data_IF_409256500241
#
_entry.id   IF_409256500241
#
_cell.length_a   1.000
_cell.length_b   1.000
_cell.length_c   1.000
_cell.angle_alpha   90.00
_cell.angle_beta   90.00
_cell.angle_gamma   90.00
#
_symmetry.space_group_name_H-M   'P 1'
#
loop_
_entity.id
_entity.type
_entity.pdbx_description
1 polymer ?
#
# COMPACT_ATOMS: atom_id res chain seq x y z
N UNK A 1 -35.44 44.17 -13.11
CA UNK A 1 -35.57 43.43 -12.01
C UNK A 1 -34.51 43.43 -11.33
N UNK A 2 -34.15 43.64 -10.02
CA UNK A 2 -33.12 43.78 -9.75
C UNK A 2 -32.16 42.45 -9.36
N UNK A 3 -31.52 42.09 -10.07
CA UNK A 3 -31.27 40.47 -10.40
C UNK A 3 -30.20 40.85 -9.30
N UNK A 4 -30.53 39.84 -7.92
CA UNK A 4 -29.05 39.50 -6.79
C UNK A 4 -27.72 38.14 -7.34
N UNK A 5 -26.81 38.33 -6.73
CA UNK A 5 -25.88 37.65 -6.96
C UNK A 5 -26.04 35.78 -6.71
N UNK A 6 -26.67 36.04 -5.75
CA UNK A 6 -27.06 34.89 -5.50
C UNK A 6 -28.29 33.89 -6.06
N UNK A 7 -28.95 34.51 -7.43
CA UNK A 7 -29.86 34.12 -8.10
C UNK A 7 -28.94 33.27 -9.56
N UNK A 8 -28.12 34.39 -9.82
CA UNK A 8 -26.81 34.24 -10.79
C UNK A 8 -26.14 32.73 -10.05
N UNK A 9 -25.82 32.88 -9.19
CA UNK A 9 -24.98 31.94 -8.88
C UNK A 9 -25.60 30.59 -8.72
N UNK A 10 -27.30 30.70 -8.32
CA UNK A 10 -27.66 29.22 -8.43
C UNK A 10 -28.24 29.00 -9.88
N UNK A 11 -28.39 30.09 -10.75
CA UNK A 11 -28.60 29.29 -12.66
C UNK A 11 -27.36 29.46 -12.99
N UNK A 12 -26.23 29.36 -12.83
CA UNK A 12 -24.80 28.72 -13.01
C UNK A 12 -24.47 27.76 -12.69
N UNK A 13 -24.95 27.30 -11.30
CA UNK A 13 -23.96 26.08 -10.42
C UNK A 13 -22.90 26.25 -10.28
N UNK A 14 -22.58 28.01 -9.40
CA UNK A 14 -21.42 28.31 -9.06
C UNK A 14 -21.41 29.44 -8.23
N UNK A 15 -20.20 29.23 -7.40
CA UNK A 15 -20.22 30.18 -6.33
C UNK A 15 -20.78 31.43 -5.76
N UNK A 16 -21.30 32.14 -4.90
CA UNK A 16 -21.75 33.48 -4.60
C UNK A 16 -20.19 34.70 -5.02
N UNK A 17 -19.35 33.89 -4.11
CA UNK A 17 -17.59 34.45 -4.30
C UNK A 17 -17.74 34.70 -5.45
N UNK A 18 -17.73 33.58 -7.10
CA UNK A 18 -17.58 33.47 -8.28
C UNK A 18 -18.20 34.65 -8.91
N UNK A 19 -19.23 34.49 -8.47
CA UNK A 19 -20.12 35.97 -9.42
C UNK A 19 -19.77 37.04 -9.06
N UNK A 20 -19.52 37.48 -7.64
CA UNK A 20 -19.20 38.81 -7.09
C UNK A 20 -17.99 38.80 -7.85
N UNK A 21 -16.75 38.13 -7.95
CA UNK A 21 -15.44 38.16 -8.82
C UNK A 21 -15.55 38.86 -9.93
N UNK A 22 -16.03 37.66 -10.76
CA UNK A 22 -16.96 38.20 -12.41
C UNK A 22 -17.62 39.79 -12.74
N UNK A 23 -18.73 39.57 -11.37
CA UNK A 23 -19.24 41.07 -11.88
C UNK A 23 -18.35 42.53 -11.74
N UNK A 24 -17.54 42.32 -10.42
CA UNK A 24 -16.67 43.52 -10.18
C UNK A 24 -15.11 43.27 -11.14
N UNK A 25 -14.98 42.59 -12.12
CA UNK A 25 -13.81 42.73 -13.11
C UNK A 25 -12.54 41.83 -12.10
N UNK A 26 -12.57 41.42 -10.79
CA UNK A 26 -11.36 41.23 -10.65
C UNK A 26 -10.57 40.00 -11.07
N UNK A 27 -9.45 39.40 -10.27
CA UNK A 27 -8.74 38.38 -11.14
C UNK A 27 -8.71 37.40 -10.05
N UNK A 28 -9.21 35.72 -10.78
CA UNK A 28 -9.79 34.86 -10.22
C UNK A 28 -10.58 34.25 -10.70
N UNK A 29 -11.36 34.63 -11.93
CA UNK A 29 -12.54 33.77 -12.48
C UNK A 29 -11.54 34.45 -14.04
N UNK A 30 -12.01 33.02 -14.99
CA UNK A 30 -11.64 33.00 -16.60
C UNK A 30 -12.72 34.11 -16.90
N UNK A 31 -12.31 34.58 -18.23
CA UNK A 31 -13.04 35.58 -19.25
C UNK A 31 -14.37 34.37 -19.59
N UNK A 32 -14.26 33.57 -19.86
CA UNK A 32 -15.75 32.49 -19.99
C UNK A 32 -16.36 32.69 -19.31
N UNK A 33 -15.95 32.54 -17.86
CA UNK A 33 -16.82 32.27 -16.71
C UNK A 33 -17.36 33.81 -16.37
N UNK A 34 -16.64 34.86 -16.24
CA UNK A 34 -17.58 36.32 -16.68
C UNK A 34 -18.30 36.18 -17.60
N UNK A 35 -17.78 35.91 -18.94
CA UNK A 35 -19.20 36.09 -19.76
C UNK A 35 -20.09 35.33 -19.77
N UNK A 36 -20.36 34.25 -19.17
CA UNK A 36 -21.19 33.35 -18.75
C UNK A 36 -22.13 34.33 -17.18
N UNK A 37 -21.53 34.58 -16.49
CA UNK A 37 -22.10 35.27 -15.33
C UNK A 37 -22.62 37.37 -15.83
N UNK A 38 -22.17 37.54 -16.96
CA UNK A 38 -22.87 38.36 -16.97
C UNK A 38 -23.97 38.23 -18.30
N UNK A 39 -23.53 37.38 -19.33
CA UNK A 39 -24.69 36.59 -20.20
C UNK A 39 -25.94 36.02 -19.06
N UNK A 40 -26.00 35.35 -18.14
CA UNK A 40 -26.82 35.27 -17.31
C UNK A 40 -27.61 36.22 -16.68
N UNK A 41 -26.91 37.33 -16.17
CA UNK A 41 -27.44 38.42 -15.46
C UNK A 41 -28.17 39.21 -16.47
N UNK A 42 -28.01 39.61 -17.50
CA UNK A 42 -28.82 40.38 -18.71
C UNK A 42 -30.18 39.01 -19.12
N UNK A 43 -29.80 37.75 -18.83
CA UNK A 43 -31.36 37.44 -19.35
C UNK A 43 -32.18 37.15 -18.10
N UNK A 44 -32.24 37.35 -16.81
CA UNK A 44 -32.40 37.35 -15.24
C UNK A 44 -33.13 38.54 -15.20
N UNK A 45 -32.52 39.67 -16.29
CA UNK A 45 -33.12 41.42 -16.31
C UNK A 45 -34.45 41.41 -17.09
N UNK A 46 -34.05 40.69 -17.95
CA UNK A 46 -35.37 41.13 -19.72
C UNK A 46 -36.09 40.16 -19.40
N UNK A 47 -36.12 38.68 -18.83
CA UNK A 47 -36.91 38.01 -18.84
C UNK A 47 -37.60 36.68 -17.65
N UNK A 48 -37.01 37.62 -16.60
CA UNK A 48 -37.47 36.99 -14.71
C UNK A 48 -36.79 35.87 -14.56
N UNK A 49 -36.51 34.77 -16.02
CA UNK A 49 -35.86 33.42 -15.57
C UNK A 49 -34.74 33.02 -16.09
N UNK A 50 -34.12 32.31 -16.23
CA UNK A 50 -33.05 31.52 -16.97
C UNK A 50 -33.59 29.84 -17.84
N UNK A 51 -34.16 29.99 -18.78
CA UNK A 51 -34.61 28.68 -19.31
C UNK A 51 -33.71 27.41 -18.93
N UNK A 52 -34.32 26.20 -18.62
CA UNK A 52 -33.70 25.20 -18.35
C UNK A 52 -32.65 24.99 -19.50
N UNK A 53 -31.38 24.58 -19.40
CA UNK A 53 -30.10 24.11 -20.00
C UNK A 53 -29.91 25.65 -20.49
N UNK A 54 -30.11 26.94 -20.85
CA UNK A 54 -29.44 27.92 -21.12
C UNK A 54 -28.02 28.46 -20.89
N UNK A 55 -27.78 27.83 -19.85
CA UNK A 55 -26.44 27.93 -19.22
C UNK A 55 -26.21 26.48 -18.57
N UNK A 56 -26.95 25.31 -18.74
CA UNK A 56 -26.70 24.31 -18.26
C UNK A 56 -24.84 24.47 -18.89
N UNK A 57 -24.08 25.02 -17.97
CA UNK A 57 -22.74 23.25 -18.27
C UNK A 57 -23.92 22.20 -17.76
N UNK A 58 -23.55 21.78 -19.01
CA UNK A 58 -23.41 20.10 -18.63
C UNK A 58 -21.68 19.83 -18.23
N UNK A 59 -21.97 19.54 -16.99
CA UNK A 59 -20.30 19.74 -16.35
C UNK A 59 -19.75 18.88 -17.42
N UNK A 60 -19.47 19.54 -18.32
CA UNK A 60 -17.61 19.17 -18.86
C UNK A 60 -17.81 17.83 -18.04
N UNK A 61 -18.00 16.26 -18.19
CA UNK A 61 -16.97 15.46 -17.69
C UNK A 61 -15.82 15.49 -17.91
N UNK A 62 -15.50 16.76 -17.45
CA UNK A 62 -13.84 16.25 -17.22
C UNK A 62 -13.87 14.64 -17.07
N UNK A 63 -12.85 14.40 -17.82
CA UNK A 63 -12.84 12.69 -17.48
C UNK A 63 -12.11 13.10 -16.60
N UNK A 64 -12.34 12.34 -15.20
CA UNK A 64 -12.09 12.57 -13.52
C UNK A 64 -10.71 11.80 -14.20
N UNK A 65 -9.44 12.46 -13.92
CA UNK A 65 -8.12 11.94 -14.31
C UNK A 65 -8.33 11.19 -13.36
N UNK A 66 -7.27 10.24 -13.94
CA UNK A 66 -6.88 8.63 -13.22
C UNK A 66 -5.54 8.77 -11.99
N UNK A 67 -5.95 8.36 -11.22
CA UNK A 67 -4.45 7.95 -10.84
C UNK A 67 -3.88 6.13 -10.97
N UNK A 68 -3.22 5.75 -11.56
CA UNK A 68 -2.70 4.48 -11.98
C UNK A 68 -2.22 4.04 -10.98
N UNK A 69 -2.39 2.47 -10.75
CA UNK A 69 -1.57 1.59 -9.65
C UNK A 69 -0.92 0.48 -10.28
N UNK A 70 0.17 0.83 -10.68
CA UNK A 70 0.85 -0.24 -11.24
C UNK A 70 1.13 -1.43 -10.73
N UNK A 71 1.27 -2.43 -10.48
CA UNK A 71 1.39 -3.95 -9.99
C UNK A 71 2.64 -4.13 -11.17
N UNK A 72 3.64 -4.39 -10.43
CA UNK A 72 4.81 -5.22 -11.50
C UNK A 72 5.44 -6.87 -10.74
N UNK A 73 4.71 -7.54 -11.48
CA UNK A 73 5.18 -9.05 -11.26
C UNK A 73 6.19 -9.62 -12.22
N UNK A 74 7.38 -10.32 -11.25
CA UNK A 74 8.40 -11.06 -11.76
C UNK A 74 8.14 -12.61 -12.30
N UNK A 75 6.85 -12.53 -13.07
CA UNK A 75 6.65 -14.03 -13.46
C UNK A 75 6.50 -14.87 -12.12
N UNK A 76 6.01 -14.30 -10.64
CA UNK A 76 5.78 -15.08 -10.18
C UNK A 76 4.18 -15.03 -9.92
N UNK A 77 3.88 -16.81 -10.57
CA UNK A 77 2.45 -17.02 -11.17
C UNK A 77 1.48 -17.55 -9.41
N UNK A 78 2.23 -17.31 -8.30
CA UNK A 78 1.97 -18.19 -7.30
C UNK A 78 1.58 -17.05 -6.04
N UNK A 79 1.64 -15.35 -6.11
CA UNK A 79 1.14 -14.88 -5.24
C UNK A 79 -0.98 -14.89 -4.76
N UNK A 80 -1.20 -15.26 -5.86
CA UNK A 80 -2.82 -15.17 -6.27
C UNK A 80 -3.83 -15.31 -5.46
N UNK A 81 -3.62 -16.36 -4.21
CA UNK A 81 -4.75 -16.88 -3.33
C UNK A 81 -4.94 -16.19 -1.64
N UNK A 82 -3.70 -15.58 -0.77
CA UNK A 82 -3.41 -15.31 -0.04
C UNK A 82 -3.59 -13.49 0.23
N UNK A 83 -3.27 -13.12 -1.12
CA UNK A 83 -3.19 -11.53 -0.55
C UNK A 83 -3.99 -10.84 -1.18
N UNK A 84 -5.58 -11.86 -1.73
CA UNK A 84 -6.75 -10.84 -1.91
C UNK A 84 -7.54 -10.18 -0.79
N UNK A 85 -6.98 -10.96 0.35
CA UNK A 85 -8.18 -10.01 1.71
C UNK A 85 -7.15 -8.80 1.91
N UNK A 86 -5.41 -8.82 2.17
CA UNK A 86 -4.87 -7.93 2.66
C UNK A 86 -5.02 -6.70 1.46
N UNK A 87 -4.95 -7.02 0.46
CA UNK A 87 -5.10 -5.82 -1.14
C UNK A 87 -6.59 -5.70 -1.00
N UNK A 88 -7.55 -6.19 -0.95
CA UNK A 88 -8.73 -5.61 -0.69
C UNK A 88 -9.02 -4.57 0.08
N UNK A 89 -8.55 -4.27 1.67
CA UNK A 89 -8.50 -3.33 2.25
C UNK A 89 -7.96 -2.18 2.00
N UNK A 90 -6.34 -2.16 1.38
CA UNK A 90 -5.60 -1.47 0.55
C UNK A 90 -6.37 -0.56 -0.43
N UNK A 91 -6.67 -1.49 -1.58
CA UNK A 91 -7.47 -1.31 -2.54
C UNK A 91 -8.84 -0.33 -2.27
N UNK A 92 -9.64 -0.34 -0.97
CA UNK A 92 -10.45 0.47 -0.56
C UNK A 92 -10.43 1.96 -0.18
N UNK A 93 -8.61 1.48 0.23
CA UNK A 93 -8.21 3.14 0.93
C UNK A 93 -8.31 3.82 -0.02
N UNK A 94 -7.11 3.07 -1.65
CA UNK A 94 -7.02 3.98 -2.45
C UNK A 94 -8.01 4.37 -3.16
N UNK A 95 -9.37 3.66 -3.63
CA UNK A 95 -9.97 4.38 -3.93
C UNK A 95 -11.06 5.08 -3.31
N UNK A 96 -11.33 5.12 -1.77
CA UNK A 96 -12.11 6.66 -1.27
C UNK A 96 -11.06 7.38 -1.32
N UNK A 97 -9.77 7.08 -0.98
CA UNK A 97 -8.92 8.83 -0.50
C UNK A 97 -8.91 9.30 -2.12
N UNK A 98 -8.52 8.19 -3.41
CA UNK A 98 -8.84 9.32 -4.61
C UNK A 98 -9.63 9.97 -4.68
N UNK A 99 -10.57 8.91 -4.64
CA UNK A 99 -12.32 10.14 -5.00
C UNK A 99 -12.45 11.28 -4.22
N UNK A 100 -12.19 11.25 -2.92
CA UNK A 100 -12.15 12.46 -2.37
C UNK A 100 -11.38 13.29 -2.58
N UNK A 101 -10.09 13.27 -3.67
CA UNK A 101 -8.90 14.22 -3.80
C UNK A 101 -9.41 14.68 -5.27
N UNK A 102 -10.80 14.22 -5.71
CA UNK A 102 -11.25 13.95 -7.40
C UNK A 102 -10.86 13.24 -8.72
N UNK A 103 -10.15 12.11 -7.95
CA UNK A 103 -9.26 10.93 -8.58
C UNK A 103 -10.27 9.78 -9.42
N UNK A 104 -9.96 9.14 -10.24
CA UNK A 104 -10.33 7.73 -9.84
C UNK A 104 -9.23 6.43 -10.09
N UNK A 105 -9.76 5.71 -9.67
CA UNK A 105 -8.85 4.66 -9.55
C UNK A 105 -8.54 3.44 -10.96
N UNK A 106 -7.05 3.70 -11.30
CA UNK A 106 -6.42 2.92 -12.58
C UNK A 106 -6.19 1.45 -11.79
N UNK A 107 -6.13 0.41 -12.46
CA UNK A 107 -5.48 -1.18 -12.05
C UNK A 107 -4.46 -1.19 -13.06
N UNK A 108 -3.36 -1.42 -13.17
CA UNK A 108 -2.60 -2.07 -14.31
C UNK A 108 -1.85 -3.24 -13.69
N UNK A 109 -1.87 -4.45 -13.90
CA UNK A 109 -1.08 -5.38 -14.27
C UNK A 109 0.14 -5.16 -15.33
N UNK A 110 1.37 -5.42 -14.74
CA UNK A 110 2.92 -5.74 -15.74
C UNK A 110 3.49 -6.73 -15.35
N UNK A 111 4.49 -7.09 -16.13
CA UNK A 111 5.53 -7.84 -15.92
C UNK A 111 6.37 -7.52 -16.67
N UNK A 112 7.80 -7.99 -15.96
CA UNK A 112 8.76 -7.38 -16.53
C UNK A 112 9.49 -7.81 -18.24
N UNK A 113 8.62 -8.69 -18.90
CA UNK A 113 8.88 -8.50 -20.27
C UNK A 113 8.23 -7.18 -20.98
N UNK A 114 9.33 -7.20 -22.25
CA UNK A 114 9.78 -6.24 -22.60
C UNK A 114 7.98 -5.37 -23.47
N UNK A 115 7.25 -6.44 -24.04
CA UNK A 115 5.99 -6.16 -24.89
C UNK A 115 5.04 -5.49 -23.32
N UNK A 116 4.75 -6.04 -22.40
CA UNK A 116 4.10 -5.27 -21.37
C UNK A 116 4.60 -4.41 -20.50
N UNK A 117 6.33 -4.05 -20.51
CA UNK A 117 6.27 -2.78 -20.18
C UNK A 117 6.42 -1.97 -21.08
N UNK A 118 6.73 -2.14 -22.72
CA UNK A 118 5.66 -0.64 -23.43
C UNK A 118 4.91 -0.21 -23.44
N UNK A 119 3.44 -1.48 -23.38
CA UNK A 119 2.06 -0.78 -22.98
C UNK A 119 2.00 -0.61 -21.43
N UNK A 120 2.60 -1.06 -20.69
CA UNK A 120 2.77 0.06 -18.86
C UNK A 120 3.02 1.47 -19.44
N UNK A 121 4.25 1.67 -19.74
CA UNK A 121 4.83 2.94 -20.05
C UNK A 121 3.67 3.59 -20.89
N UNK A 122 3.03 3.14 -21.58
CA UNK A 122 2.08 4.04 -22.74
C UNK A 122 0.77 4.13 -22.06
N UNK A 123 0.04 3.12 -20.95
CA UNK A 123 -1.01 3.11 -20.35
C UNK A 123 -0.44 4.76 -19.28
N UNK A 124 0.46 4.28 -18.60
CA UNK A 124 0.94 5.34 -17.49
C UNK A 124 0.97 6.53 -18.03
N UNK A 125 1.43 6.93 -19.13
CA UNK A 125 1.68 7.96 -19.65
C UNK A 125 0.46 8.78 -20.82
N UNK A 126 -0.68 8.08 -20.57
CA UNK A 126 -2.38 8.59 -21.00
C UNK A 126 -2.72 9.75 -20.59
N UNK A 127 -3.34 10.61 -21.58
CA UNK A 127 -4.03 11.98 -20.55
C UNK A 127 -4.70 12.36 -20.12
N UNK A 128 -5.51 10.91 -19.95
CA UNK A 128 -6.41 11.14 -18.47
C UNK A 128 -5.38 10.50 -17.41
N UNK A 129 -4.53 10.27 -17.36
CA UNK A 129 -3.77 10.07 -16.27
C UNK A 129 -2.86 11.31 -15.33
N UNK A 130 -3.12 11.13 -14.23
CA UNK A 130 -2.70 12.50 -13.38
C UNK A 130 -1.18 11.73 -12.97
N UNK A 131 -1.15 10.73 -12.03
CA UNK A 131 -0.10 9.98 -11.37
C UNK A 131 -0.10 8.82 -11.71
N UNK A 132 1.10 8.12 -11.22
CA UNK A 132 1.41 6.88 -10.78
C UNK A 132 1.92 6.15 -9.44
N UNK A 133 1.17 5.09 -9.00
CA UNK A 133 1.41 4.67 -7.70
C UNK A 133 1.53 3.14 -8.20
N UNK A 134 3.28 2.49 -8.08
CA UNK A 134 3.60 1.60 -8.59
C UNK A 134 4.21 0.62 -7.29
N UNK A 135 3.67 -0.67 -7.44
CA UNK A 135 3.45 -1.58 -6.07
C UNK A 135 5.14 -2.30 -6.81
N UNK A 136 6.00 -1.93 -6.02
CA UNK A 136 7.53 -2.32 -6.08
C UNK A 136 8.23 -3.61 -5.22
N UNK A 137 7.14 -4.09 -4.63
CA UNK A 137 7.88 -5.04 -3.90
C UNK A 137 8.59 -6.33 -4.58
N UNK A 138 8.47 -6.48 -5.81
CA UNK A 138 9.68 -7.14 -6.64
C UNK A 138 10.20 -6.88 -7.54
N UNK A 139 10.75 -5.16 -7.73
CA UNK A 139 11.03 -4.43 -7.89
C UNK A 139 12.64 -4.28 -7.59
N UNK A 140 13.88 -4.24 -8.20
CA UNK A 140 15.19 -4.42 -7.62
C UNK A 140 15.29 -3.09 -8.80
N UNK A 141 17.02 -2.30 -7.52
CA UNK A 141 17.37 -1.40 -8.45
C UNK A 141 17.82 -1.76 -9.67
N UNK A 142 18.46 -2.68 -10.29
CA UNK A 142 18.59 -2.79 -11.73
C UNK A 142 17.33 -2.93 -12.74
N UNK A 143 16.38 -3.17 -11.95
CA UNK A 143 14.92 -3.26 -12.77
C UNK A 143 14.29 -1.54 -12.95
N UNK A 144 14.67 -0.67 -12.11
CA UNK A 144 14.27 0.78 -11.68
C UNK A 144 14.43 1.43 -13.07
N UNK A 145 15.48 1.14 -14.06
CA UNK A 145 15.03 2.10 -14.95
C UNK A 145 14.24 1.89 -16.01
N UNK A 146 13.04 1.08 -15.48
CA UNK A 146 12.16 0.47 -16.64
C UNK A 146 10.96 1.50 -16.39
N UNK A 147 11.38 2.15 -15.38
CA UNK A 147 9.98 3.30 -15.17
C UNK A 147 10.42 4.61 -15.48
N UNK A 148 11.83 4.45 -16.41
CA UNK A 148 12.06 6.16 -16.72
C UNK A 148 11.33 6.65 -18.00
N UNK A 149 10.39 5.04 -18.77
CA UNK A 149 9.73 6.01 -20.01
C UNK A 149 8.53 6.42 -19.34
N UNK A 150 7.81 6.29 -17.68
CA UNK A 150 6.86 7.14 -17.08
C UNK A 150 7.43 8.50 -17.02
N UNK A 151 6.29 9.63 -17.65
CA UNK A 151 6.93 10.83 -17.33
C UNK A 151 5.38 11.71 -16.74
N UNK A 152 5.01 10.85 -16.07
CA UNK A 152 3.79 11.20 -15.06
C UNK A 152 4.24 11.33 -13.71
N UNK A 153 4.23 12.21 -12.42
CA UNK A 153 4.47 12.16 -11.21
C UNK A 153 3.87 10.67 -11.20
N UNK A 154 5.27 10.08 -10.12
CA UNK A 154 5.22 8.65 -9.50
C UNK A 154 5.93 8.28 -8.34
N UNK A 155 5.07 7.80 -7.51
CA UNK A 155 5.72 7.36 -6.16
C UNK A 155 6.11 5.61 -5.88
N UNK A 156 6.63 5.10 -5.40
CA UNK A 156 6.82 3.63 -5.13
C UNK A 156 5.96 3.19 -4.17
N UNK A 157 5.54 2.59 -3.97
CA UNK A 157 4.63 1.61 -2.57
C UNK A 157 5.54 0.11 -2.90
N UNK A 158 6.52 0.22 -1.21
CA UNK A 158 6.98 -1.14 -1.28
C UNK A 158 8.19 -1.61 -2.42
N UNK A 159 9.41 -1.14 -1.98
CA UNK A 159 10.55 -1.32 -3.00
C UNK A 159 12.11 -1.73 -2.10
N UNK A 160 12.94 -1.85 -2.95
CA UNK A 160 14.45 -1.38 -2.14
C UNK A 160 15.08 -0.15 -1.97
N UNK A 161 15.43 0.33 -0.94
CA UNK A 161 15.74 1.75 -0.84
C UNK A 161 16.51 2.03 -1.28
N UNK A 162 17.09 1.93 -2.37
CA UNK A 162 18.43 2.05 -3.18
C UNK A 162 18.01 2.67 -4.67
N UNK A 163 16.48 2.91 -4.58
CA UNK A 163 15.92 3.61 -5.59
C UNK A 163 15.74 5.22 -4.94
N UNK A 164 17.01 5.72 -5.81
CA UNK A 164 16.73 7.20 -5.24
C UNK A 164 15.93 8.67 -6.26
N UNK A 165 16.10 7.59 -7.56
CA UNK A 165 14.97 8.36 -8.32
C UNK A 165 13.23 9.01 -7.98
N UNK A 166 12.79 8.07 -7.40
CA UNK A 166 11.55 8.68 -6.87
C UNK A 166 10.91 8.35 -5.41
N UNK A 167 10.17 9.23 -4.73
CA UNK A 167 9.76 9.21 -3.79
C UNK A 167 9.27 7.52 -3.30
N UNK A 168 10.10 7.23 -2.16
CA UNK A 168 9.31 5.93 -1.75
C UNK A 168 8.39 5.94 -0.12
N UNK A 169 7.98 4.38 -0.27
CA UNK A 169 6.94 4.00 0.99
C UNK A 169 7.90 2.78 1.36
N UNK A 170 8.27 2.71 2.61
CA UNK A 170 9.05 1.77 3.39
C UNK A 170 8.53 1.25 4.36
N UNK A 171 8.60 -0.14 4.86
CA UNK A 171 8.34 -0.87 5.85
C UNK A 171 9.79 -0.35 6.79
N UNK A 172 9.54 -0.56 7.86
CA UNK A 172 10.69 -0.22 8.88
C UNK A 172 10.63 -2.18 9.18
N UNK A 173 11.15 -3.13 8.64
CA UNK A 173 11.21 -4.38 8.69
C UNK A 173 12.32 -4.40 10.00
N UNK A 174 13.38 -4.02 10.07
CA UNK A 174 14.25 -4.00 11.54
C UNK A 174 13.34 -3.83 12.49
N UNK A 175 12.80 -2.98 12.60
CA UNK A 175 11.55 -2.19 13.86
C UNK A 175 10.50 -3.72 14.41
N UNK A 176 9.99 -4.03 12.89
CA UNK A 176 8.72 -5.02 12.66
C UNK A 176 9.54 -6.49 13.94
N UNK A 177 10.98 -6.67 13.42
CA UNK A 177 11.21 -7.61 13.83
C UNK A 177 11.88 -7.77 15.20
N UNK A 178 12.28 -6.57 15.82
CA UNK A 178 12.61 -6.25 17.22
C UNK A 178 11.51 -6.19 17.86
N UNK A 179 10.55 -5.45 17.65
CA UNK A 179 9.27 -6.17 18.62
C UNK A 179 8.79 -7.56 18.64
N UNK A 180 9.00 -8.42 17.61
CA UNK A 180 8.67 -9.66 18.05
C UNK A 180 9.72 -10.02 18.82
N UNK A 181 10.73 -10.21 18.59
CA UNK A 181 12.13 -10.33 19.65
C UNK A 181 11.74 -9.99 20.94
N UNK A 182 11.88 -8.73 21.12
CA UNK A 182 11.55 -8.35 22.39
C UNK A 182 10.68 -8.92 23.09
N UNK A 183 9.32 -9.11 22.61
CA UNK A 183 8.53 -9.68 23.47
C UNK A 183 8.34 -10.91 23.65
N UNK A 184 9.20 -11.93 22.67
CA UNK A 184 9.64 -13.24 22.94
C UNK A 184 10.33 -13.23 24.16
N UNK A 185 11.32 -12.71 24.70
CA UNK A 185 12.45 -12.06 25.25
C UNK A 185 11.82 -11.83 26.76
N UNK A 186 11.15 -10.79 26.58
CA UNK A 186 10.13 -10.04 27.70
C UNK A 186 9.00 -11.64 28.56
N UNK A 187 8.53 -12.41 27.62
CA UNK A 187 8.48 -13.79 28.02
C UNK A 187 8.71 -14.90 28.10
N UNK A 188 10.83 -14.61 28.53
CA UNK A 188 11.58 -15.89 28.92
C UNK A 188 11.88 -16.84 27.45
N UNK A 189 11.64 -16.44 26.39
CA UNK A 189 11.62 -17.55 25.26
C UNK A 189 13.02 -16.91 24.46
N UNK A 190 14.08 -18.09 24.81
CA UNK A 190 15.65 -17.40 24.63
C UNK A 190 15.83 -18.11 22.74
N UNK A 191 15.55 -19.46 23.19
CA UNK A 191 15.57 -20.17 22.41
C UNK A 191 14.42 -20.14 20.58
N UNK A 192 15.02 -19.06 20.01
CA UNK A 192 14.04 -18.52 18.97
C UNK A 192 14.79 -18.93 17.47
N UNK A 193 14.12 -19.43 16.74
CA UNK A 193 14.08 -20.33 15.56
C UNK A 193 13.48 -18.45 14.29
N UNK A 194 13.64 -18.52 13.19
CA UNK A 194 13.60 -17.48 12.28
C UNK A 194 12.57 -18.75 10.89
N UNK A 195 12.08 -18.47 10.75
CA UNK A 195 11.23 -19.34 9.53
C UNK A 195 10.58 -18.55 8.26
N UNK A 196 11.43 -18.62 7.64
CA UNK A 196 12.04 -17.52 5.98
C UNK A 196 11.40 -17.98 4.73
N UNK A 197 10.90 -17.46 4.01
CA UNK A 197 10.49 -17.53 2.29
C UNK A 197 11.80 -17.28 1.82
N UNK A 198 12.45 -18.58 0.97
CA UNK A 198 13.22 -18.16 0.18
C UNK A 198 13.91 -16.97 -1.23
N UNK A 199 12.54 -16.68 -1.19
CA UNK A 199 12.61 -15.54 -2.19
C UNK A 199 13.62 -14.19 -1.97
N UNK A 200 14.21 -13.87 -2.87
CA UNK A 200 15.33 -12.85 -2.45
C UNK A 200 14.54 -11.04 -2.48
N UNK A 201 13.15 -10.70 -1.68
CA UNK A 201 12.08 -9.81 -1.41
C UNK A 201 13.29 -8.81 -0.36
N UNK A 202 13.45 -7.79 -0.88
CA UNK A 202 13.76 -6.77 0.03
C UNK A 202 13.27 -6.81 1.45
N UNK A 203 11.99 -6.81 1.45
CA UNK A 203 11.18 -6.86 2.96
C UNK A 203 11.70 -8.03 3.85
N UNK A 204 11.65 -9.45 2.82
CA UNK A 204 12.35 -11.01 3.20
C UNK A 204 14.01 -10.37 3.89
N UNK A 205 14.64 -10.49 2.89
CA UNK A 205 16.12 -9.89 3.50
C UNK A 205 16.88 -8.89 4.23
N UNK A 206 15.71 -7.82 4.52
CA UNK A 206 15.57 -6.84 5.40
C UNK A 206 15.52 -7.46 6.68
N UNK A 207 14.49 -7.90 6.93
CA UNK A 207 13.68 -8.78 8.23
C UNK A 207 14.36 -9.80 8.95
N UNK A 208 15.47 -10.37 7.48
CA UNK A 208 16.41 -11.93 8.15
C UNK A 208 17.54 -10.78 9.08
N UNK A 209 17.80 -9.64 8.05
CA UNK A 209 19.18 -9.18 8.30
C UNK A 209 19.05 -8.72 10.06
N UNK A 210 17.71 -7.70 10.52
CA UNK A 210 17.55 -7.39 11.29
C UNK A 210 17.61 -8.16 12.31
N UNK A 211 16.94 -9.78 12.33
CA UNK A 211 16.97 -10.73 13.48
C UNK A 211 18.06 -11.14 13.73
N UNK A 212 19.26 -11.06 12.95
CA UNK A 212 20.38 -11.71 13.00
C UNK A 212 21.42 -10.57 13.71
N UNK A 213 20.87 -9.31 13.52
CA UNK A 213 21.53 -8.12 14.07
C UNK A 213 20.42 -8.06 16.00
N UNK A 214 19.63 -7.89 15.92
CA UNK A 214 19.04 -8.01 17.10
C UNK A 214 19.31 -8.86 17.75
N UNK A 215 19.32 -10.26 17.67
CA UNK A 215 19.68 -11.37 18.35
C UNK A 215 21.04 -10.98 19.18
N UNK A 216 22.35 -10.81 17.76
CA UNK A 216 23.48 -10.21 18.52
C UNK A 216 23.37 -9.19 20.06
N UNK A 217 22.61 -8.26 19.38
CA UNK A 217 22.60 -6.88 20.53
C UNK A 217 21.91 -7.74 21.41
N UNK A 218 21.21 -8.17 21.49
CA UNK A 218 20.53 -8.58 22.94
C UNK A 218 21.10 -9.99 23.54
N UNK A 219 22.21 -10.17 22.88
CA UNK A 219 23.50 -11.08 23.44
C UNK A 219 23.01 -12.58 23.49
N UNK A 220 22.43 -12.78 22.71
CA UNK A 220 21.95 -14.21 22.13
C UNK A 220 23.04 -14.38 21.42
N UNK A 221 24.21 -14.42 20.51
CA UNK A 221 24.92 -14.84 20.17
C UNK A 221 24.70 -14.25 18.33
N UNK A 222 25.27 -14.98 17.72
CA UNK A 222 25.28 -15.30 16.18
C UNK A 222 24.13 -16.53 15.74
N UNK A 223 22.69 -15.86 15.29
CA UNK A 223 21.83 -17.07 14.57
C UNK A 223 21.46 -17.16 13.48
N UNK A 224 23.04 -17.09 12.72
CA UNK A 224 22.59 -17.52 11.56
C UNK A 224 22.00 -19.25 11.31
N UNK A 225 22.58 -19.99 12.27
CA UNK A 225 22.00 -21.72 12.26
C UNK A 225 20.52 -21.52 12.26
N UNK A 226 20.32 -20.61 13.39
CA UNK A 226 18.49 -20.53 13.79
C UNK A 226 17.28 -19.83 12.16
N UNK A 227 17.75 -19.48 11.33
CA UNK A 227 17.07 -19.29 10.00
C UNK A 227 17.06 -20.53 9.72
N UNK A 228 15.73 -20.61 9.50
CA UNK A 228 15.19 -21.82 8.23
C UNK A 228 14.68 -21.63 7.19
N UNK A 229 14.94 -22.17 6.26
CA UNK A 229 14.31 -21.65 4.92
C UNK A 229 13.10 -22.71 4.81
N UNK A 230 11.77 -22.13 4.15
CA UNK A 230 10.78 -22.68 3.98
C UNK A 230 10.55 -22.42 2.77
N UNK A 231 8.91 -23.16 2.58
CA UNK A 231 8.89 -22.90 1.05
C UNK A 231 8.76 -21.59 0.55
N UNK A 232 8.22 -20.92 -0.83
CA UNK A 232 7.85 -19.62 -1.32
C UNK A 232 6.43 -19.55 -1.66
N UNK A 233 5.08 -20.47 -1.64
CA UNK A 233 4.01 -20.94 -1.41
C UNK A 233 3.63 -21.51 -0.10
N UNK A 234 2.18 -21.15 0.36
CA UNK A 234 1.76 -22.09 1.48
C UNK A 234 1.74 -23.31 1.09
N UNK A 235 1.52 -24.00 0.28
CA UNK A 235 1.70 -25.64 -0.50
C UNK A 235 3.38 -26.14 0.36
N UNK A 236 3.88 -25.53 -0.16
CA UNK A 236 5.84 -25.97 -0.16
C UNK A 236 5.97 -25.21 1.31
N UNK A 237 5.35 -24.34 2.37
CA UNK A 237 5.80 -24.28 3.57
C UNK A 237 5.21 -25.26 4.20
N UNK A 238 3.80 -25.66 3.91
CA UNK A 238 3.32 -26.62 4.19
C UNK A 238 3.82 -27.99 4.69
N UNK A 239 4.22 -28.29 3.46
CA UNK A 239 4.83 -29.59 3.30
C UNK A 239 5.99 -29.62 3.62
N UNK A 240 6.90 -28.85 3.38
CA UNK A 240 8.39 -29.25 3.83
C UNK A 240 8.33 -28.71 5.74
N UNK A 241 7.80 -27.91 6.51
CA UNK A 241 7.46 -27.70 7.53
C UNK A 241 7.07 -29.18 8.37
N UNK A 242 5.79 -30.05 7.44
CA UNK A 242 5.53 -30.91 7.68
C UNK A 242 6.55 -32.29 8.01
N UNK A 243 7.55 -32.22 6.93
CA UNK A 243 8.56 -33.17 6.97
C UNK A 243 9.57 -32.85 8.04
N UNK A 244 10.37 -31.28 8.26
CA UNK A 244 10.96 -30.96 9.19
C UNK A 244 10.44 -31.11 11.07
N UNK A 245 9.44 -30.69 10.87
CA UNK A 245 8.72 -30.75 12.25
C UNK A 245 8.77 -32.46 12.87
N UNK A 246 8.91 -33.62 11.65
CA UNK A 246 8.62 -34.95 12.22
C UNK A 246 9.93 -35.25 13.52
N UNK A 247 10.97 -34.62 12.96
CA UNK A 247 12.28 -34.91 13.01
C UNK A 247 13.32 -33.62 14.21
N UNK A 248 13.02 -32.76 13.73
CA UNK A 248 13.26 -31.41 14.63
C UNK A 248 13.21 -31.37 15.94
N UNK A 249 14.06 -31.21 16.76
CA UNK A 249 13.82 -30.78 18.13
C UNK A 249 13.15 -28.66 18.12
N UNK A 250 11.94 -29.32 18.96
CA UNK A 250 11.11 -27.75 18.71
C UNK A 250 11.65 -26.55 19.98
N UNK A 251 12.19 -25.12 19.12
CA UNK A 251 12.35 -24.52 19.73
C UNK A 251 11.76 -23.94 21.03
N UNK A 252 12.08 -23.02 21.59
CA UNK A 252 11.11 -22.45 22.77
C UNK A 252 9.91 -21.60 21.29
N UNK A 253 10.46 -20.70 20.24
CA UNK A 253 9.62 -19.73 19.82
C UNK A 253 10.09 -20.23 18.22
N UNK A 254 9.00 -19.76 17.43
CA UNK A 254 9.06 -19.24 15.79
C UNK A 254 9.09 -18.45 15.62
N UNK A 255 9.15 -17.10 14.94
CA UNK A 255 9.35 -16.25 14.33
C UNK A 255 9.24 -16.49 12.87
N UNK A 256 8.00 -15.86 12.32
CA UNK A 256 7.61 -16.34 10.80
C UNK A 256 7.24 -14.82 10.21
N UNK A 257 8.08 -15.17 8.67
CA UNK A 257 8.84 -13.92 8.16
C UNK A 257 7.27 -13.13 7.55
N UNK A 258 6.41 -14.30 7.10
CA UNK A 258 5.53 -13.60 6.27
C UNK A 258 3.95 -14.77 6.65
N UNK A 259 3.43 -14.03 5.77
CA UNK A 259 1.32 -14.90 5.55
C UNK A 259 1.45 -15.96 5.50
N UNK A 260 2.75 -16.34 3.99
CA UNK A 260 2.42 -17.58 3.63
C UNK A 260 3.25 -18.69 4.43
N UNK A 261 4.05 -18.10 4.72
CA UNK A 261 5.17 -18.94 5.96
C UNK A 261 4.50 -19.32 7.58
N UNK A 262 3.54 -18.09 7.84
CA UNK A 262 2.53 -18.63 8.89
C UNK A 262 1.47 -19.47 8.19
N UNK A 263 0.95 -19.51 7.43
CA UNK A 263 -0.13 -20.05 7.30
C UNK A 263 -0.01 -21.64 6.78
N UNK A 264 1.32 -21.86 6.17
CA UNK A 264 2.09 -23.26 5.64
C UNK A 264 2.38 -24.16 7.30
N UNK A 265 3.17 -23.08 8.14
CA UNK A 265 3.58 -23.56 9.22
C UNK A 265 2.65 -24.27 10.35
N UNK A 266 1.18 -23.35 10.32
CA UNK A 266 0.40 -23.45 11.17
C UNK A 266 -0.49 -24.89 10.74
N UNK A 267 -0.55 -25.24 9.24
CA UNK A 267 -1.06 -26.20 8.60
C UNK A 267 -0.37 -27.51 9.02
N UNK A 268 0.80 -27.31 9.04
CA UNK A 268 1.92 -28.67 9.55
C UNK A 268 2.20 -28.66 10.60
N UNK A 269 1.84 -27.74 11.64
CA UNK A 269 1.92 -28.31 13.42
C UNK A 269 0.28 -29.04 13.80
N UNK A 270 -0.88 -28.04 13.30
CA UNK A 270 -1.96 -29.01 13.14
C UNK A 270 -2.48 -30.33 12.53
N UNK A 271 -1.52 -30.86 11.54
CA UNK A 271 -1.57 -31.71 11.41
C UNK A 271 -0.30 -32.79 12.08
N UNK A 272 0.20 -32.38 12.89
CA UNK A 272 1.20 -33.25 13.63
C UNK A 272 1.02 -32.82 15.03
N UNK A 273 -0.64 -32.73 15.71
CA UNK A 273 -0.77 -32.33 16.77
C UNK A 273 0.00 -31.82 17.63
N UNK A 274 1.10 -30.49 17.11
CA UNK A 274 1.55 -29.37 18.34
C UNK A 274 0.73 -28.65 18.45
N UNK A 275 0.96 -28.46 20.17
CA UNK A 275 0.01 -27.16 20.39
C UNK A 275 0.86 -25.67 20.46
N UNK A 276 -0.11 -25.12 19.69
CA UNK A 276 0.43 -23.27 20.44
C UNK A 276 -0.45 -23.02 21.46
N UNK A 277 -0.01 -22.36 22.66
CA UNK A 277 1.15 -21.93 22.65
C UNK A 277 2.48 -22.95 23.25
N UNK A 278 1.52 -23.92 23.68
CA UNK A 278 1.98 -25.29 24.79
C UNK A 278 2.99 -25.77 24.65
N UNK A 279 3.04 -26.33 23.28
CA UNK A 279 4.85 -26.45 22.84
C UNK A 279 5.39 -25.87 22.03
N UNK A 280 5.32 -24.72 21.42
CA UNK A 280 5.77 -23.77 21.28
C UNK A 280 5.31 -22.96 20.69
N UNK A 281 5.94 -21.34 20.96
CA UNK A 281 5.28 -19.88 21.18
C UNK A 281 5.49 -19.71 19.60
N UNK A 282 4.46 -18.75 18.85
CA UNK A 282 4.82 -18.49 17.63
C UNK A 282 4.33 -16.51 17.10
N UNK A 283 5.54 -16.17 16.85
CA UNK A 283 4.68 -14.69 16.13
C UNK A 283 4.64 -14.43 14.45
N UNK A 284 4.20 -14.24 13.73
CA UNK A 284 3.97 -14.22 12.74
C UNK A 284 4.23 -12.45 12.06
N UNK A 285 4.57 -12.61 10.91
CA UNK A 285 4.61 -10.79 10.09
C UNK A 285 3.47 -10.83 9.17
N UNK A 286 2.46 -10.19 9.34
CA UNK A 286 1.34 -10.25 9.31
C UNK A 286 1.01 -10.95 10.20
N UNK A 287 -1.23 -10.44 10.12
CA UNK A 287 -2.26 -11.54 11.55
C UNK A 287 -2.39 -12.41 10.16
N UNK A 288 -2.61 -13.57 10.70
CA UNK A 288 -3.36 -14.93 10.18
C UNK A 288 -5.30 -14.21 10.80
N UNK A 289 -6.31 -14.65 10.27
CA UNK A 289 -7.44 -14.73 10.46
C UNK A 289 -7.70 -15.61 11.77
N UNK A 290 -8.33 -15.73 12.40
CA UNK A 290 -8.60 -16.44 13.79
C UNK A 290 -8.87 -18.09 13.48
N UNK A 291 -10.12 -17.86 12.48
CA UNK A 291 -10.27 -18.99 12.14
C UNK A 291 -9.68 -20.02 11.02
N UNK A 292 -7.97 -19.50 11.19
CA UNK A 292 -7.40 -20.49 10.27
C UNK A 292 -6.25 -20.54 11.20
N UNK A 293 -6.53 -20.41 12.65
CA UNK A 293 -5.70 -20.64 13.78
C UNK A 293 -6.26 -21.73 14.78
N UNK A 294 -7.43 -22.18 14.58
CA UNK A 294 -8.22 -22.97 14.91
C UNK A 294 -9.14 -22.04 16.48
N UNK A 295 -8.93 -21.02 16.03
CA UNK A 295 -10.15 -19.59 16.91
C UNK A 295 -8.89 -19.00 18.22
N UNK A 296 -7.53 -19.38 18.25
CA UNK A 296 -6.64 -18.36 18.89
C UNK A 296 -6.70 -17.79 18.09
N UNK A 297 -5.99 -16.10 18.56
CA UNK A 297 -5.50 -15.32 18.08
C UNK A 297 -4.24 -15.02 18.19
N UNK A 298 -3.83 -14.69 16.61
CA UNK A 298 -1.98 -14.83 16.66
C UNK A 298 -1.45 -13.53 16.89
N UNK A 299 -0.44 -14.11 18.06
CA UNK A 299 0.94 -12.26 18.54
C UNK A 299 1.09 -12.52 16.99
N UNK A 300 1.15 -11.25 16.92
CA UNK A 300 2.08 -10.68 15.21
C UNK A 300 2.41 -9.33 15.28
N UNK A 301 2.85 -9.23 13.89
CA UNK A 301 3.74 -7.71 13.89
C UNK A 301 2.97 -7.58 12.62
N UNK A 302 1.98 -6.64 13.13
CA UNK A 302 0.92 -5.88 12.07
C UNK A 302 1.99 -4.24 10.89
N UNK A 303 2.16 -5.09 9.79
CA UNK A 303 2.64 -4.12 9.06
C UNK A 303 1.13 -2.97 8.52
N UNK A 304 1.77 -1.66 8.75
CA UNK A 304 0.09 -0.97 8.42
C UNK A 304 -0.08 -0.26 7.28
N UNK A 305 -0.63 -1.45 6.46
CA UNK A 305 -0.65 -1.52 4.74
C UNK A 305 -1.92 -0.46 4.56
N UNK A 306 -2.62 0.16 5.39
CA UNK A 306 -3.87 1.20 5.16
C UNK A 306 -3.37 2.61 5.09
N UNK A 307 -2.33 2.52 6.17
CA UNK A 307 -1.83 3.42 6.59
C UNK A 307 -0.26 4.03 5.61
N UNK A 308 -0.08 3.07 4.96
CA UNK A 308 0.60 3.44 4.11
C UNK A 308 -0.08 3.62 2.86
N UNK A 309 -0.87 2.81 2.31
CA UNK A 309 -1.55 3.48 0.94
C UNK A 309 -1.88 5.11 1.25
N UNK A 310 -2.32 5.59 2.31
CA UNK A 310 -2.80 6.85 2.26
C UNK A 310 -1.61 7.32 2.10
N UNK A 311 -0.42 7.22 3.11
CA UNK A 311 0.93 7.89 2.59
C UNK A 311 1.47 7.92 1.38
N UNK A 312 1.11 6.90 0.58
CA UNK A 312 1.36 6.86 -1.15
C UNK A 312 0.40 8.03 -1.62
N UNK A 313 -0.78 7.89 -1.67
CA UNK A 313 -1.41 9.12 -2.19
C UNK A 313 -1.22 10.43 -2.05
N UNK A 314 -0.60 11.16 -0.49
CA UNK A 314 -0.57 12.51 -0.09
C UNK A 314 1.04 12.56 -0.54
N UNK A 315 1.92 11.72 -1.15
CA UNK A 315 3.36 12.11 -1.46
C UNK A 315 2.61 11.88 -3.23
N UNK A 316 1.52 11.22 -3.50
CA UNK A 316 1.75 11.27 -5.05
C UNK A 316 0.75 12.78 -5.42
N UNK A 317 0.05 12.93 -4.34
CA UNK A 317 -0.67 14.18 -4.96
C UNK A 317 0.40 15.31 -4.56
N UNK A 318 1.29 15.53 -3.35
CA UNK A 318 2.57 16.37 -3.56
C UNK A 318 2.81 16.50 -4.38
N UNK A 319 3.39 15.37 -5.37
CA UNK A 319 4.21 15.79 -6.58
C UNK A 319 3.32 15.97 -7.67
N UNK A 320 2.58 15.73 -7.87
CA UNK A 320 1.40 15.89 -8.87
C UNK A 320 0.90 18.16 -8.98
N UNK A 321 0.89 18.34 -7.70
CA UNK A 321 1.40 19.80 -7.18
C UNK A 321 2.18 20.71 -7.01
N UNK A 322 3.16 20.01 -6.51
CA UNK A 322 3.94 20.75 -6.74
C UNK A 322 5.73 19.87 -6.81
N UNK A 323 5.86 19.44 -7.68
CA UNK A 323 7.16 18.04 -8.20
C UNK A 323 8.42 19.34 -7.56
N UNK A 324 8.58 18.57 -6.57
CA UNK A 324 10.67 18.80 -6.22
C UNK A 324 11.53 17.40 -6.62
N UNK A 325 12.59 18.45 -6.41
CA UNK A 325 13.79 17.60 -6.84
C UNK A 325 14.54 16.02 -6.07
N UNK A 326 14.58 16.72 -4.96
CA UNK A 326 14.83 16.20 -3.86
C UNK A 326 13.55 14.81 -3.26
N UNK A 327 14.02 13.75 -3.75
CA UNK A 327 13.12 12.76 -3.78
C UNK A 327 13.32 12.44 -2.41
N UNK A 328 12.03 11.94 -1.61
CA UNK A 328 11.68 11.55 -0.09
C UNK A 328 11.84 9.87 0.00
N UNK A 329 11.98 9.36 1.20
CA UNK A 329 11.98 7.97 1.42
C UNK A 329 11.06 8.17 3.07
N UNK A 330 10.11 7.20 2.79
CA UNK A 330 9.13 7.37 3.81
C UNK A 330 8.68 5.75 4.83
N UNK A 331 9.23 5.65 5.80
CA UNK A 331 9.16 4.45 6.69
C UNK A 331 8.09 5.04 7.51
N UNK A 332 7.28 3.88 7.25
CA UNK A 332 6.28 3.27 8.45
C UNK A 332 6.61 2.22 9.44
N UNK A 333 6.13 2.18 10.65
CA UNK A 333 6.41 1.71 11.65
C UNK A 333 5.42 0.20 11.60
N UNK A 334 6.40 -1.01 12.04
CA UNK A 334 5.16 -1.71 12.10
C UNK A 334 4.40 -1.82 13.68
N UNK A 335 3.35 -2.59 13.54
CA UNK A 335 2.63 -2.55 15.27
C UNK A 335 2.73 -3.83 15.81
N UNK A 336 3.14 -3.61 17.15
CA UNK A 336 2.87 -5.22 17.48
C UNK A 336 1.45 -5.43 17.76
N UNK A 337 0.58 -6.56 17.89
CA UNK A 337 -0.94 -6.78 18.22
C UNK A 337 -0.72 -8.07 19.07
N UNK A 338 -0.51 -7.79 20.35
CA UNK A 338 -1.22 -8.74 21.60
C UNK A 338 -2.15 -10.06 21.17
N UNK A 339 -2.02 -11.30 21.76
CA UNK A 339 -2.77 -12.66 20.62
C UNK A 339 -2.29 -13.62 21.82
N UNK A 340 -2.50 -14.59 21.25
CA UNK A 340 -2.84 -15.96 22.72
C UNK A 340 -1.25 -16.90 22.02
N UNK A 341 -0.78 -16.97 20.88
CA UNK A 341 0.09 -17.79 20.90
C UNK A 341 1.57 -17.67 21.03
N UNK A 342 1.87 -16.80 21.96
CA UNK A 342 3.16 -16.81 22.77
C UNK A 342 2.83 -17.13 24.42
N UNK A 343 3.26 -17.88 24.54
CA UNK A 343 3.33 -18.64 25.93
C UNK A 343 4.51 -17.59 27.03
N UNK A 344 4.82 -17.84 28.48
CA UNK A 344 5.50 -17.11 29.30
C UNK A 344 6.08 -18.32 29.83
N UNK A 345 7.47 -18.42 29.87
CA UNK A 345 7.93 -20.06 30.19
C UNK A 345 9.10 -19.45 31.49
#
# INVERSE_FOLDING_TARGET
MNVKSIDIARALGISKSTVSLALNGKPGVSEQTRQEVLACKKQLEEHGSVPPGMFSRQPEQRKRQQIKIVKITNGMKNIQGAELDLWTDVNQVFEKNLQANGYSLGLLYADFREEDQSRMIAECNADDVAGVIVFGTELKQENSPLLDGIRKPLVIYDAAPDIEKYPVILIDNRQGVELAVNELLAKRNTDIQYLCNPLPMYNYLSRRRGFLEIMKQKGLGDASDRIINTGSSIEEVHQMMREYLKTAKLPQAYIMESYHVSMGTIMAMNELNIRIPEDVSLIGIDALPSFLTGGIDMTSIRVPHTERAYWAIQLLLKEIEHPVKEKCKLYTNCVFVDGETVKKR
#
